data_IF_945812956080
#
_entry.id   IF_945812956080
#
_cell.length_a   1.000
_cell.length_b   1.000
_cell.length_c   1.000
_cell.angle_alpha   90.00
_cell.angle_beta   90.00
_cell.angle_gamma   90.00
#
_symmetry.space_group_name_H-M   'P 1'
#
loop_
_entity.id
_entity.type
_entity.pdbx_description
1 polymer ?
#
# COMPACT_ATOMS: atom_id res chain seq x y z
N UNK A 1 -31.55 -25.31 -27.61
CA UNK A 1 -31.22 -25.32 -29.16
C UNK A 1 -32.65 -24.90 -29.38
N UNK A 2 -32.39 -23.28 -30.29
CA UNK A 2 -33.35 -22.94 -30.92
C UNK A 2 -32.34 -22.02 -32.20
N UNK A 3 -32.19 -22.68 -33.20
CA UNK A 3 -31.86 -21.77 -34.02
C UNK A 3 -32.81 -20.95 -35.11
N UNK A 4 -32.83 -20.55 -36.12
CA UNK A 4 -33.19 -19.71 -37.44
C UNK A 4 -33.31 -18.27 -37.26
N UNK A 5 -33.04 -17.22 -37.99
CA UNK A 5 -32.21 -17.30 -39.45
C UNK A 5 -32.09 -15.76 -39.49
N UNK A 6 -30.25 -15.77 -40.61
CA UNK A 6 -30.00 -15.07 -41.16
C UNK A 6 -30.87 -14.47 -42.58
N UNK A 7 -31.33 -13.49 -42.49
CA UNK A 7 -31.71 -13.20 -44.26
C UNK A 7 -30.80 -11.83 -44.53
N UNK A 8 -30.08 -11.70 -45.60
CA UNK A 8 -29.35 -10.57 -46.65
C UNK A 8 -30.17 -10.26 -47.70
N UNK A 9 -30.29 -9.28 -47.32
CA UNK A 9 -30.84 -8.16 -48.74
C UNK A 9 -29.97 -7.13 -48.96
N UNK A 10 -29.48 -7.34 -50.12
CA UNK A 10 -28.58 -5.96 -50.77
C UNK A 10 -29.12 -5.72 -51.87
N UNK A 11 -28.51 -3.85 -51.83
CA UNK A 11 -28.98 -3.43 -53.21
C UNK A 11 -29.92 -2.22 -53.76
N UNK A 12 -29.94 -1.31 -53.61
CA UNK A 12 -30.13 -0.11 -55.03
C UNK A 12 -29.22 0.93 -54.75
N UNK A 13 -28.34 1.28 -55.73
CA UNK A 13 -27.84 2.13 -56.17
C UNK A 13 -28.70 3.37 -56.38
N UNK A 14 -28.58 4.71 -56.18
CA UNK A 14 -28.76 5.93 -57.09
C UNK A 14 -27.96 7.18 -56.37
N UNK A 15 -27.19 7.45 -57.21
CA UNK A 15 -26.85 8.82 -58.03
C UNK A 15 -26.73 10.10 -57.23
N UNK A 16 -25.34 10.39 -56.90
CA UNK A 16 -24.54 11.61 -57.14
C UNK A 16 -25.82 13.29 -56.89
N UNK A 17 -25.41 14.27 -55.46
CA UNK A 17 -25.71 15.27 -55.61
C UNK A 17 -24.17 15.81 -55.11
N UNK A 18 -23.75 16.85 -55.94
CA UNK A 18 -22.86 17.63 -55.76
C UNK A 18 -23.02 18.90 -54.88
N UNK A 19 -22.75 18.55 -53.29
CA UNK A 19 -22.72 20.15 -52.41
C UNK A 19 -21.74 20.42 -52.35
N UNK A 20 -21.15 22.11 -52.23
CA UNK A 20 -19.78 22.72 -51.99
C UNK A 20 -20.09 22.80 -50.63
N UNK A 21 -18.75 22.69 -50.75
CA UNK A 21 -17.18 22.33 -49.26
C UNK A 21 -17.21 24.19 -49.19
N UNK A 22 -18.14 24.55 -47.88
CA UNK A 22 -17.73 25.41 -46.68
C UNK A 22 -17.02 25.72 -46.06
N UNK A 23 -15.70 26.11 -46.52
CA UNK A 23 -14.75 25.79 -45.71
C UNK A 23 -15.02 26.60 -44.05
N UNK A 24 -15.15 25.85 -42.88
CA UNK A 24 -15.47 26.20 -41.71
C UNK A 24 -13.69 26.53 -41.49
N UNK A 25 -13.52 27.68 -40.51
CA UNK A 25 -12.68 28.22 -40.08
C UNK A 25 -12.89 27.51 -38.67
N UNK A 26 -11.33 26.37 -38.44
CA UNK A 26 -11.20 25.59 -37.41
C UNK A 26 -11.11 26.50 -36.26
N UNK A 27 -11.94 25.66 -35.23
CA UNK A 27 -11.76 26.23 -34.19
C UNK A 27 -10.31 25.93 -33.34
N UNK A 28 -9.66 26.48 -32.29
CA UNK A 28 -7.72 26.12 -32.03
C UNK A 28 -8.84 24.80 -30.92
N UNK A 29 -8.04 23.43 -31.15
CA UNK A 29 -8.71 22.47 -30.47
C UNK A 29 -7.71 22.93 -29.07
N UNK A 30 -8.73 22.65 -28.12
CA UNK A 30 -8.69 22.45 -26.90
C UNK A 30 -7.51 21.64 -26.55
N UNK A 31 -6.35 21.80 -25.80
CA UNK A 31 -5.73 21.44 -25.29
C UNK A 31 -6.21 19.98 -24.75
N UNK A 32 -5.66 19.13 -24.52
CA UNK A 32 -6.38 17.34 -23.85
C UNK A 32 -5.96 17.60 -22.59
N UNK A 33 -6.51 17.12 -22.05
CA UNK A 33 -5.95 17.05 -19.92
C UNK A 33 -4.61 16.39 -20.02
N UNK A 34 -3.56 17.03 -19.81
CA UNK A 34 -2.54 16.40 -19.61
C UNK A 34 -2.61 15.48 -18.67
N UNK A 35 -2.28 13.95 -18.50
CA UNK A 35 -2.26 13.39 -17.06
C UNK A 35 -1.09 14.03 -15.96
N UNK A 36 -1.02 14.44 -15.10
CA UNK A 36 -0.11 15.18 -14.18
C UNK A 36 0.87 13.58 -13.72
N UNK A 37 2.20 14.00 -14.29
CA UNK A 37 3.70 13.15 -14.00
C UNK A 37 2.89 12.32 -12.78
N UNK A 38 3.67 11.34 -12.61
CA UNK A 38 3.62 10.87 -11.16
C UNK A 38 4.40 11.42 -10.46
N UNK A 39 3.99 11.81 -9.09
CA UNK A 39 4.69 12.55 -8.06
C UNK A 39 5.23 11.46 -7.24
N UNK A 40 6.42 11.57 -7.53
CA UNK A 40 8.13 10.97 -7.11
C UNK A 40 7.74 11.28 -5.18
N UNK A 41 7.91 10.24 -4.33
CA UNK A 41 8.06 11.00 -2.88
C UNK A 41 9.34 11.58 -2.65
N UNK A 42 9.24 12.60 -1.91
CA UNK A 42 10.44 13.47 -1.11
C UNK A 42 10.27 13.78 0.34
N UNK A 43 9.51 13.04 0.40
CA UNK A 43 8.74 13.35 2.41
C UNK A 43 9.58 11.69 2.91
N UNK A 44 9.58 11.50 4.47
CA UNK A 44 10.17 10.34 5.14
C UNK A 44 9.36 8.87 4.55
N UNK A 45 10.16 8.20 4.33
CA UNK A 45 9.63 6.63 4.10
C UNK A 45 9.88 5.56 5.49
N UNK A 46 8.47 4.97 5.30
CA UNK A 46 8.68 3.78 6.37
C UNK A 46 8.71 2.47 5.84
N UNK A 47 8.82 1.11 6.53
CA UNK A 47 8.43 -0.08 6.03
C UNK A 47 7.89 -0.61 7.18
N UNK A 48 7.10 -1.70 7.20
CA UNK A 48 6.71 -3.00 7.93
C UNK A 48 6.89 -4.29 7.38
N UNK A 49 7.86 -5.06 7.78
CA UNK A 49 8.56 -6.12 7.35
C UNK A 49 8.03 -7.02 7.97
N UNK A 50 7.28 -8.26 7.40
CA UNK A 50 6.90 -9.13 8.11
C UNK A 50 8.07 -10.75 8.11
N UNK A 51 9.07 -11.25 8.60
CA UNK A 51 9.96 -12.08 9.47
C UNK A 51 8.51 -13.25 9.37
N UNK A 52 8.84 -14.43 8.00
CA UNK A 52 8.25 -15.95 8.23
C UNK A 52 8.17 -16.31 8.85
N UNK A 53 9.41 -16.52 10.06
CA UNK A 53 9.51 -17.43 10.77
C UNK A 53 8.84 -16.96 12.21
N UNK A 54 8.37 -15.26 12.07
CA UNK A 54 7.76 -14.68 13.41
C UNK A 54 6.33 -14.36 12.81
N UNK A 55 6.48 -14.43 11.25
CA UNK A 55 5.07 -13.31 10.92
C UNK A 55 4.03 -14.55 10.59
N UNK A 56 3.89 -15.81 11.30
CA UNK A 56 2.67 -16.96 10.72
C UNK A 56 3.07 -17.22 9.52
N UNK A 57 4.30 -17.17 8.86
CA UNK A 57 4.59 -17.38 7.19
C UNK A 57 4.43 -16.35 6.49
N UNK A 58 3.73 -15.70 6.74
CA UNK A 58 3.96 -14.26 5.63
C UNK A 58 4.99 -13.64 5.67
N UNK A 59 5.51 -13.65 4.40
CA UNK A 59 6.96 -12.92 3.99
C UNK A 59 6.63 -11.78 3.54
N UNK A 60 7.77 -10.85 3.84
CA UNK A 60 7.81 -9.29 2.69
C UNK A 60 7.62 -8.13 3.63
N UNK A 61 6.78 -7.13 2.82
CA UNK A 61 6.55 -5.80 3.29
C UNK A 61 6.12 -5.18 3.05
N UNK A 62 4.97 -4.32 3.70
CA UNK A 62 4.71 -2.83 3.05
C UNK A 62 5.60 -1.57 3.72
N UNK A 63 5.56 -0.87 2.89
CA UNK A 63 6.18 0.66 2.70
C UNK A 63 5.31 2.01 2.14
N UNK A 64 5.52 3.09 3.44
CA UNK A 64 4.92 4.11 3.34
C UNK A 64 5.93 4.98 2.82
N UNK A 65 5.81 5.66 1.76
CA UNK A 65 7.08 7.21 1.16
C UNK A 65 5.68 8.18 1.17
N UNK A 66 6.25 9.06 1.99
CA UNK A 66 5.46 10.59 1.79
C UNK A 66 5.85 11.50 0.94
N UNK A 67 4.82 11.86 0.09
CA UNK A 67 4.87 12.54 -1.20
C UNK A 67 5.07 13.91 -0.86
N UNK A 68 5.82 14.02 0.35
CA UNK A 68 6.20 15.54 0.92
C UNK A 68 6.30 15.56 2.59
N UNK A 69 7.76 16.09 2.79
CA UNK A 69 8.79 16.30 3.86
C UNK A 69 7.97 16.97 4.75
N UNK A 70 6.66 17.54 4.82
CA UNK A 70 6.02 18.51 5.58
C UNK A 70 5.89 17.33 6.87
N UNK A 71 5.96 17.69 8.13
CA UNK A 71 5.23 17.17 9.08
C UNK A 71 3.37 17.26 9.22
N UNK A 72 2.75 17.92 8.49
CA UNK A 72 1.54 17.74 8.13
C UNK A 72 1.01 17.43 6.74
N UNK A 73 1.59 16.59 5.83
CA UNK A 73 1.12 15.91 5.05
C UNK A 73 0.65 14.77 5.26
N UNK A 74 -0.52 14.55 4.80
CA UNK A 74 -1.41 13.41 4.24
C UNK A 74 -1.53 12.69 3.10
N UNK A 75 -0.81 12.65 2.25
CA UNK A 75 -0.87 12.16 0.98
C UNK A 75 0.53 11.01 1.28
N UNK A 76 0.15 10.05 1.08
CA UNK A 76 1.56 8.77 0.70
C UNK A 76 0.85 7.93 -0.32
N UNK A 77 2.13 7.77 -0.68
CA UNK A 77 2.35 6.14 -1.67
C UNK A 77 2.42 5.05 -0.70
N UNK A 78 1.42 4.23 -0.71
CA UNK A 78 1.65 2.78 -0.09
C UNK A 78 1.66 1.93 -0.88
N UNK A 79 2.85 1.04 -0.79
CA UNK A 79 3.09 -0.22 -1.53
C UNK A 79 3.79 -1.42 -0.78
N UNK A 80 3.48 -2.76 -1.38
CA UNK A 80 3.40 -4.01 -0.80
C UNK A 80 3.91 -4.94 -2.14
N UNK A 81 5.04 -5.48 -1.18
CA UNK A 81 5.17 -7.14 -1.65
C UNK A 81 5.10 -8.04 -0.74
N UNK A 82 4.18 -8.98 -0.53
CA UNK A 82 4.07 -9.97 0.80
C UNK A 82 4.18 -11.42 -0.21
N UNK A 83 4.40 -12.42 0.51
CA UNK A 83 4.63 -13.98 -0.06
C UNK A 83 3.17 -14.55 1.49
N UNK A 84 2.61 -15.50 1.05
CA UNK A 84 1.71 -16.01 1.71
C UNK A 84 1.75 -17.75 1.75
N UNK A 85 2.58 -17.90 0.86
CA UNK A 85 2.78 -19.31 0.27
C UNK A 85 3.25 -20.03 1.62
N UNK A 86 3.50 -19.35 2.37
CA UNK A 86 3.59 -20.35 3.75
C UNK A 86 3.19 -20.13 4.62
N UNK A 87 2.02 -19.52 5.03
CA UNK A 87 0.89 -19.20 5.94
C UNK A 87 0.25 -20.78 6.01
N UNK A 88 0.27 -21.39 7.45
CA UNK A 88 -0.46 -22.79 8.29
C UNK A 88 -2.00 -21.89 7.63
N UNK A 89 -2.33 -22.71 7.00
CA UNK A 89 -4.30 -22.46 6.94
C UNK A 89 -4.89 -23.17 8.33
N UNK A 90 -4.50 -24.39 8.58
CA UNK A 90 -4.60 -24.87 9.99
C UNK A 90 -4.58 -24.03 10.85
N UNK A 91 -3.64 -23.35 11.07
CA UNK A 91 -2.82 -22.00 12.23
C UNK A 91 -4.11 -21.20 12.26
N UNK A 92 -4.51 -20.83 11.02
CA UNK A 92 -5.53 -19.88 10.94
C UNK A 92 -7.03 -20.53 11.63
N UNK A 93 -7.50 -21.43 11.17
CA UNK A 93 -8.72 -21.93 11.91
C UNK A 93 -8.24 -22.36 13.13
N UNK A 94 -7.46 -22.65 13.44
CA UNK A 94 -7.27 -22.66 15.25
C UNK A 94 -7.39 -21.19 16.23
N UNK A 95 -6.95 -20.45 15.45
CA UNK A 95 -6.57 -18.96 16.06
C UNK A 95 -8.58 -18.39 15.99
N UNK A 96 -9.22 -18.56 15.17
CA UNK A 96 -10.51 -18.45 15.04
C UNK A 96 -11.32 -19.50 14.78
N UNK A 97 -12.17 -20.41 15.45
CA UNK A 97 -12.48 -21.38 14.39
C UNK A 97 -13.94 -20.58 13.63
N UNK A 98 -14.35 -19.37 13.76
CA UNK A 98 -14.91 -19.59 12.61
C UNK A 98 -14.76 -19.11 11.31
N UNK A 99 -13.65 -19.14 11.36
CA UNK A 99 -12.92 -18.95 9.83
C UNK A 99 -12.75 -20.67 9.60
N UNK A 100 -13.43 -21.16 8.46
CA UNK A 100 -14.22 -22.12 8.12
C UNK A 100 -13.41 -22.61 6.64
N UNK A 101 -13.21 -21.32 5.85
CA UNK A 101 -12.71 -21.53 4.58
C UNK A 101 -11.26 -22.13 4.89
N UNK A 102 -11.23 -23.29 3.23
CA UNK A 102 -10.38 -24.22 3.42
C UNK A 102 -8.95 -23.52 2.81
N UNK A 103 -8.98 -22.70 2.25
CA UNK A 103 -8.14 -21.79 1.55
C UNK A 103 -8.47 -20.31 1.90
N UNK A 104 -7.69 -19.53 2.47
CA UNK A 104 -7.80 -17.92 2.80
C UNK A 104 -6.70 -16.82 1.52
N UNK A 105 -7.66 -16.37 0.45
CA UNK A 105 -7.33 -15.83 -0.31
C UNK A 105 -7.32 -13.93 -0.31
N UNK A 106 -7.63 -13.74 0.57
CA UNK A 106 -8.04 -12.39 0.66
C UNK A 106 -7.57 -11.93 2.58
N UNK A 107 -6.95 -10.51 2.46
CA UNK A 107 -6.72 -10.41 3.75
C UNK A 107 -7.13 -8.96 3.97
N UNK A 108 -7.14 -8.52 5.05
CA UNK A 108 -7.55 -7.37 4.98
C UNK A 108 -6.05 -6.97 6.35
N UNK A 109 -6.24 -5.12 6.45
CA UNK A 109 -4.85 -5.01 6.57
C UNK A 109 -5.15 -3.64 7.21
N UNK A 110 -4.78 -2.87 8.37
CA UNK A 110 -4.93 -2.33 9.17
C UNK A 110 -3.91 -1.72 10.13
N UNK A 111 -3.63 0.07 10.20
CA UNK A 111 -2.84 0.17 11.34
C UNK A 111 -3.00 0.03 12.77
N UNK A 112 -2.28 -0.52 13.84
CA UNK A 112 -2.64 -0.22 14.87
C UNK A 112 -1.86 0.49 15.98
N UNK A 113 -2.27 0.54 16.63
CA UNK A 113 -1.46 1.70 18.12
C UNK A 113 -0.70 1.54 19.29
N UNK A 114 -0.45 0.29 19.12
CA UNK A 114 0.61 -0.44 20.17
C UNK A 114 1.33 -1.32 19.45
N UNK A 115 2.33 -1.37 20.55
CA UNK A 115 3.46 -2.46 20.34
C UNK A 115 3.95 -3.03 21.45
N UNK A 116 3.79 -4.17 21.66
CA UNK A 116 4.53 -4.80 22.79
C UNK A 116 5.08 -6.20 22.91
N UNK A 117 6.07 -6.15 22.14
CA UNK A 117 7.03 -6.87 22.00
C UNK A 117 8.46 -6.63 21.69
N UNK A 118 8.92 -7.06 21.90
CA UNK A 118 11.12 -6.88 21.36
C UNK A 118 11.45 -7.31 19.77
N UNK A 119 10.45 -8.01 19.38
CA UNK A 119 10.60 -8.23 17.85
C UNK A 119 9.68 -7.61 16.83
N UNK A 120 10.48 -7.49 16.18
CA UNK A 120 9.70 -6.83 14.63
C UNK A 120 8.69 -7.36 14.09
N UNK A 121 8.51 -8.44 13.99
CA UNK A 121 7.38 -9.06 13.57
C UNK A 121 6.70 -10.24 14.58
N UNK A 122 5.67 -10.32 14.96
CA UNK A 122 4.69 -11.12 15.44
C UNK A 122 3.68 -12.50 14.72
N UNK A 123 2.84 -12.90 15.35
CA UNK A 123 1.97 -13.62 14.68
C UNK A 123 0.50 -14.17 15.67
N UNK A 124 -0.23 -14.30 15.40
CA UNK A 124 -2.15 -14.96 15.79
C UNK A 124 -1.73 -14.17 17.61
N UNK A 125 -1.96 -14.64 18.58
CA UNK A 125 -2.27 -14.06 19.82
C UNK A 125 -1.53 -13.17 20.05
N UNK A 126 -0.04 -13.15 19.66
CA UNK A 126 0.82 -11.98 19.74
C UNK A 126 0.60 -11.06 19.38
N UNK A 127 -0.21 -10.76 18.00
CA UNK A 127 -0.84 -10.01 17.25
C UNK A 127 -2.09 -9.16 17.79
N UNK A 128 -2.64 -10.05 18.93
CA UNK A 128 -3.49 -9.85 19.80
C UNK A 128 -3.96 -8.27 20.38
N UNK A 129 -5.34 -8.08 20.63
CA UNK A 129 -5.58 -6.97 21.21
C UNK A 129 -4.75 -6.15 22.09
N UNK A 130 -4.62 -7.03 22.89
CA UNK A 130 -3.32 -6.78 24.38
C UNK A 130 -2.22 -6.19 23.93
N UNK A 131 -1.46 -6.81 22.91
CA UNK A 131 -0.06 -6.27 22.61
C UNK A 131 0.02 -5.31 21.60
N UNK A 132 -1.33 -5.19 20.44
CA UNK A 132 -1.25 -4.49 19.19
C UNK A 132 -2.40 -3.33 19.53
N UNK A 133 -3.42 -3.26 20.20
CA UNK A 133 -4.71 -2.17 20.40
C UNK A 133 -4.92 -2.72 19.31
N UNK A 134 -5.75 -1.31 19.04
CA UNK A 134 -7.19 -1.26 18.40
C UNK A 134 -6.58 -0.13 16.78
N UNK A 135 -7.40 -0.44 15.96
CA UNK A 135 -7.17 0.71 14.95
C UNK A 135 -6.82 1.88 15.13
N UNK A 136 -5.85 2.67 14.36
CA UNK A 136 -5.82 3.91 14.74
C UNK A 136 -7.13 4.93 13.77
N UNK A 137 -7.44 5.57 14.93
CA UNK A 137 -8.46 6.51 14.88
C UNK A 137 -8.81 7.51 15.20
N UNK A 138 -8.10 8.93 14.85
CA UNK A 138 -7.64 10.18 15.81
C UNK A 138 -9.43 10.86 15.01
N UNK A 139 -9.81 10.67 14.07
CA UNK A 139 -10.92 11.52 13.68
C UNK A 139 -12.65 10.97 14.47
N UNK A 140 -12.21 9.84 14.73
CA UNK A 140 -13.79 9.43 15.49
C UNK A 140 -14.87 8.68 14.15
N UNK A 141 -13.84 7.91 13.04
CA UNK A 141 -14.75 7.76 12.08
C UNK A 141 -15.50 6.63 12.85
N UNK A 142 -14.85 5.79 13.94
CA UNK A 142 -15.64 5.27 15.23
C UNK A 142 -16.08 3.64 14.35
N UNK A 143 -15.60 2.81 13.58
CA UNK A 143 -15.35 1.54 12.94
C UNK A 143 -15.51 0.39 14.15
N UNK A 144 -15.79 -0.89 14.04
CA UNK A 144 -15.66 -2.06 14.80
C UNK A 144 -14.88 -1.81 15.74
N UNK A 145 -13.37 -1.95 15.30
CA UNK A 145 -12.49 -1.87 15.97
C UNK A 145 -11.61 -0.27 16.29
N UNK A 146 -12.25 0.64 16.38
CA UNK A 146 -11.33 2.02 16.47
C UNK A 146 -10.60 2.04 17.92
N UNK A 147 -9.22 2.68 17.93
CA UNK A 147 -9.26 2.77 19.47
C UNK A 147 -10.00 3.23 20.36
N UNK A 148 -10.84 3.99 19.64
CA UNK A 148 -11.61 5.14 20.95
C UNK A 148 -13.54 4.20 20.66
N UNK A 149 -13.30 3.02 20.61
CA UNK A 149 -14.81 2.26 20.00
C UNK A 149 -15.50 2.40 21.33
N UNK A 150 -15.06 2.12 22.89
CA UNK A 150 -15.88 2.30 23.95
C UNK A 150 -16.51 3.60 24.01
N UNK A 151 -15.97 4.42 23.92
CA UNK A 151 -16.26 6.17 23.85
C UNK A 151 -17.71 6.24 23.93
N UNK A 152 -18.63 7.63 24.62
CA UNK A 152 -20.24 7.87 23.63
C UNK A 152 -20.07 8.28 22.41
N UNK A 153 -19.02 8.67 22.49
CA UNK A 153 -18.92 9.26 20.48
C UNK A 153 -19.38 8.10 19.69
N UNK A 154 -18.13 6.84 19.67
CA UNK A 154 -18.15 5.91 18.87
C UNK A 154 -19.56 4.58 18.83
N UNK A 155 -19.71 4.60 20.34
CA UNK A 155 -20.35 3.87 20.41
C UNK A 155 -21.76 3.60 19.58
N UNK A 156 -22.70 4.72 19.36
CA UNK A 156 -23.83 4.58 18.43
C UNK A 156 -23.34 4.43 16.90
N UNK A 157 -22.06 5.19 16.47
CA UNK A 157 -21.69 4.90 15.40
C UNK A 157 -21.31 3.43 14.47
N UNK A 158 -20.78 2.77 15.36
CA UNK A 158 -20.15 1.45 14.80
C UNK A 158 -20.77 0.59 14.00
N UNK A 159 -22.40 0.52 14.12
CA UNK A 159 -23.05 0.09 13.36
C UNK A 159 -23.59 0.36 12.25
N UNK A 160 -23.14 2.07 11.80
CA UNK A 160 -22.97 2.49 10.53
C UNK A 160 -21.92 2.80 9.91
N UNK A 161 -20.78 2.02 10.38
CA UNK A 161 -19.48 2.14 10.13
C UNK A 161 -19.66 1.85 8.75
N UNK A 162 -19.36 1.81 7.45
CA UNK A 162 -19.55 1.93 5.66
C UNK A 162 -18.43 2.24 5.43
N UNK A 163 -16.87 2.40 5.70
CA UNK A 163 -15.95 2.28 5.33
C UNK A 163 -15.47 1.24 4.15
N UNK A 164 -15.27 1.96 3.03
CA UNK A 164 -15.03 1.35 1.52
C UNK A 164 -14.49 2.22 0.63
N UNK A 165 -13.46 1.96 -0.51
CA UNK A 165 -12.93 3.05 -1.16
C UNK A 165 -14.12 3.66 -1.79
N UNK A 166 -15.22 3.38 -2.31
CA UNK A 166 -16.02 4.53 -3.21
C UNK A 166 -16.50 5.65 -2.03
N UNK A 167 -17.05 5.04 -0.58
CA UNK A 167 -17.33 5.80 0.59
C UNK A 167 -16.08 7.03 0.55
N UNK A 168 -14.72 6.20 1.15
CA UNK A 168 -13.51 6.58 1.18
C UNK A 168 -13.15 8.07 0.12
N UNK A 169 -13.68 7.64 -1.08
CA UNK A 169 -13.17 8.98 -2.26
C UNK A 169 -14.61 9.88 -1.98
N UNK A 170 -15.46 10.00 -1.61
CA UNK A 170 -16.60 10.72 -1.51
C UNK A 170 -16.16 12.10 -0.06
N UNK A 171 -16.27 10.98 0.97
CA UNK A 171 -15.69 12.00 2.24
C UNK A 171 -14.69 11.32 3.21
N UNK A 172 -13.44 11.21 3.19
CA UNK A 172 -12.35 10.45 3.67
C UNK A 172 -12.62 10.49 5.24
N UNK A 173 -13.65 10.90 5.77
CA UNK A 173 -13.72 11.32 7.04
C UNK A 173 -14.88 10.16 7.50
N UNK A 174 -15.55 9.23 6.76
CA UNK A 174 -16.12 7.76 6.88
C UNK A 174 -15.44 6.67 7.38
N UNK A 175 -13.90 6.38 6.94
CA UNK A 175 -12.84 5.97 7.52
C UNK A 175 -12.06 6.06 8.81
N UNK A 176 -11.64 5.04 9.47
CA UNK A 176 -10.56 4.95 10.39
C UNK A 176 -9.21 5.65 9.42
N UNK A 177 -8.33 6.46 10.03
CA UNK A 177 -7.05 6.54 9.38
C UNK A 177 -6.23 5.33 9.39
N UNK A 178 -6.54 4.40 10.15
CA UNK A 178 -5.72 3.25 10.09
C UNK A 178 -6.28 2.35 9.70
N UNK A 179 -7.58 2.61 8.57
CA UNK A 179 -8.37 1.63 8.39
C UNK A 179 -7.96 1.18 6.64
N UNK A 180 -6.86 0.48 6.48
CA UNK A 180 -6.48 0.82 4.98
C UNK A 180 -6.78 -0.13 4.37
N UNK A 181 -7.60 -1.18 4.41
CA UNK A 181 -8.43 -2.18 3.49
C UNK A 181 -9.93 -1.60 2.92
N UNK A 182 -9.69 -0.88 3.89
CA UNK A 182 -11.10 -0.05 3.76
C UNK A 182 -11.72 1.08 2.60
N UNK A 183 -10.03 1.27 3.19
CA UNK A 183 -10.01 2.82 1.91
C UNK A 183 -8.80 1.80 0.71
N UNK A 184 -8.48 1.28 0.23
CA UNK A 184 -7.30 1.01 -0.87
C UNK A 184 -8.20 -0.10 -1.30
N UNK A 185 -9.08 -0.73 -0.21
CA UNK A 185 -8.97 -2.40 -0.60
C UNK A 185 -7.91 -3.65 0.28
N UNK A 186 -8.75 -4.76 0.38
CA UNK A 186 -8.22 -5.70 0.88
C UNK A 186 -6.72 -6.22 -0.53
N UNK A 187 -6.18 -6.85 0.29
CA UNK A 187 -4.87 -7.94 -0.33
C UNK A 187 -5.53 -8.80 -1.02
N UNK A 188 -5.76 -9.14 -1.87
CA UNK A 188 -6.13 -10.42 -2.74
C UNK A 188 -4.63 -11.27 -3.65
N UNK A 189 -4.93 -12.44 -3.44
CA UNK A 189 -3.66 -13.09 -3.54
C UNK A 189 -3.99 -13.61 -5.05
N UNK A 190 -2.57 -13.85 -5.33
CA UNK A 190 -2.78 -14.00 -6.91
C UNK A 190 -2.42 -15.76 -6.99
N UNK A 191 -2.11 -16.98 -7.70
CA UNK A 191 -2.29 -17.81 -7.90
C UNK A 191 -0.68 -18.42 -7.23
N UNK A 192 -0.33 -17.57 -6.90
CA UNK A 192 0.82 -18.12 -6.14
C UNK A 192 1.00 -18.29 -4.85
N UNK A 193 -0.17 -17.51 -4.14
CA UNK A 193 -0.33 -16.89 -3.01
C UNK A 193 0.35 -15.48 -2.49
N UNK A 194 0.60 -14.47 -3.61
CA UNK A 194 1.53 -13.17 -3.58
C UNK A 194 0.27 -12.28 -3.75
N UNK A 195 1.20 -11.12 -2.83
CA UNK A 195 0.31 -9.55 -3.37
C UNK A 195 1.56 -8.90 -3.88
N UNK A 196 1.55 -8.49 -4.75
CA UNK A 196 2.07 -7.09 -4.93
C UNK A 196 1.24 -5.97 -5.82
N UNK A 197 1.81 -4.32 -5.06
CA UNK A 197 1.00 -3.38 -5.69
C UNK A 197 0.96 -2.01 -4.91
N UNK A 198 0.97 -1.24 -5.71
CA UNK A 198 1.51 0.45 -5.01
C UNK A 198 -0.48 0.87 -4.98
N UNK A 199 -0.50 1.98 -4.29
CA UNK A 199 -1.73 2.73 -4.00
C UNK A 199 -1.56 4.34 -3.68
N UNK A 200 -1.85 5.01 -3.96
CA UNK A 200 -1.72 6.58 -3.02
C UNK A 200 -3.09 6.84 -2.13
N UNK A 201 -2.87 6.87 -1.49
CA UNK A 201 -3.62 7.44 0.10
C UNK A 201 -3.32 8.60 0.17
N UNK A 202 -4.46 9.72 -0.65
CA UNK A 202 -4.66 11.45 0.00
C UNK A 202 -4.32 12.08 1.31
N UNK A 203 -5.39 10.82 2.18
CA UNK A 203 -5.47 11.51 3.54
C UNK A 203 -4.80 9.93 4.63
N UNK A 204 -3.65 9.60 4.51
CA UNK A 204 -3.02 8.94 4.67
C UNK A 204 -3.26 9.97 6.59
N UNK A 205 -2.48 8.70 7.68
CA UNK A 205 -1.91 9.48 8.95
C UNK A 205 -0.88 10.37 8.59
N UNK A 206 -0.89 12.02 9.61
CA UNK A 206 0.23 12.81 9.07
C UNK A 206 1.38 11.69 9.61
N UNK A 207 2.70 12.64 9.43
CA UNK A 207 4.32 12.45 9.78
C UNK A 207 4.57 12.58 11.13
N UNK A 208 3.67 13.94 11.63
CA UNK A 208 3.79 14.25 12.98
C UNK A 208 2.98 13.46 14.32
N UNK A 209 1.50 12.32 13.56
CA UNK A 209 0.88 11.33 14.30
C UNK A 209 1.19 10.22 14.09
N UNK A 210 2.49 9.94 13.75
CA UNK A 210 3.72 8.41 13.69
C UNK A 210 4.04 8.40 14.92
N UNK A 211 4.38 7.28 15.80
CA UNK A 211 4.49 6.68 16.40
C UNK A 211 5.71 5.29 16.61
N UNK A 212 6.52 5.33 16.86
CA UNK A 212 7.38 4.14 17.28
C UNK A 212 6.53 2.80 17.68
N UNK A 213 5.29 2.41 18.06
CA UNK A 213 4.44 1.73 18.47
C UNK A 213 3.69 1.13 17.59
N UNK A 214 3.53 2.09 16.59
CA UNK A 214 2.76 1.97 15.12
C UNK A 214 3.30 0.60 14.67
N UNK A 215 1.61 -0.32 14.20
CA UNK A 215 2.05 -1.73 13.71
C UNK A 215 0.72 -2.10 12.60
N UNK A 216 1.28 -2.57 11.44
CA UNK A 216 0.27 -3.06 10.27
C UNK A 216 -0.01 -4.64 11.29
N UNK A 217 -1.29 -4.61 10.93
CA UNK A 217 -1.58 -6.73 11.02
C UNK A 217 -2.42 -6.76 9.62
N UNK A 218 -2.50 -7.71 9.78
CA UNK A 218 -2.40 -8.54 8.53
C UNK A 218 -3.74 -9.54 8.92
N UNK A 219 -4.86 -9.04 8.49
CA UNK A 219 -6.14 -10.45 8.77
C UNK A 219 -6.67 -11.21 8.02
N UNK A 220 -6.75 -12.76 8.24
CA UNK A 220 -7.27 -13.55 7.12
C UNK A 220 -8.73 -13.40 7.04
N UNK A 221 -9.49 -12.76 5.71
CA UNK A 221 -10.83 -12.63 5.38
C UNK A 221 -11.67 -14.00 5.35
N UNK A 222 -12.36 -14.64 6.50
CA UNK A 222 -12.75 -15.83 6.26
C UNK A 222 -14.65 -15.55 6.28
N UNK A 223 -15.17 -14.80 5.51
CA UNK A 223 -16.73 -14.67 5.88
C UNK A 223 -16.43 -13.07 6.62
N UNK A 224 -17.35 -13.08 7.72
CA UNK A 224 -17.28 -12.20 8.58
C UNK A 224 -16.11 -12.73 9.86
N UNK A 225 -15.76 -13.66 9.88
CA UNK A 225 -14.20 -13.41 10.49
C UNK A 225 -13.09 -13.36 10.17
N UNK A 226 -12.32 -12.12 10.76
CA UNK A 226 -10.95 -11.66 10.50
C UNK A 226 -9.78 -12.00 11.41
N UNK A 227 -9.65 -13.67 12.00
CA UNK A 227 -8.22 -13.34 12.95
C UNK A 227 -7.31 -12.76 12.14
N UNK A 228 -6.89 -11.85 13.31
CA UNK A 228 -5.23 -11.68 13.19
C UNK A 228 -3.83 -12.93 12.82
N UNK A 229 -3.41 -12.51 11.77
CA UNK A 229 -2.26 -13.57 11.23
C UNK A 229 -1.03 -13.20 11.65
N UNK A 230 -0.96 -11.77 10.95
CA UNK A 230 0.36 -11.59 11.11
C UNK A 230 0.57 -10.22 11.96
N UNK A 231 1.67 -9.51 12.26
CA UNK A 231 1.69 -8.13 12.43
C UNK A 231 3.25 -7.85 12.42
N UNK A 232 3.32 -6.56 12.13
CA UNK A 232 4.30 -5.49 11.60
C UNK A 232 4.71 -4.45 12.20
N UNK A 233 6.09 -3.97 12.96
CA UNK A 233 6.48 -2.80 13.65
C UNK A 233 6.68 -1.86 13.04
N UNK A 234 6.62 -0.71 12.31
CA UNK A 234 6.78 0.74 11.98
C UNK A 234 8.41 0.43 12.12
N UNK A 235 9.23 0.77 11.02
CA UNK A 235 10.34 1.07 10.82
C UNK A 235 10.46 2.39 10.49
N UNK A 236 11.34 3.43 10.87
CA UNK A 236 11.87 4.11 9.26
C UNK A 236 12.59 3.68 8.42
N UNK A 237 13.27 4.35 7.31
CA UNK A 237 13.54 4.33 6.17
C UNK A 237 14.93 5.11 6.52
N UNK A 238 15.95 5.20 7.03
CA UNK A 238 17.08 5.94 6.64
C UNK A 238 17.71 5.85 5.09
N UNK A 239 17.41 7.14 4.24
CA UNK A 239 18.16 6.80 3.14
C UNK A 239 19.61 7.27 3.55
N UNK A 240 20.57 6.48 3.33
CA UNK A 240 21.78 6.44 3.49
C UNK A 240 22.32 7.24 2.59
N UNK A 241 22.70 8.17 2.20
CA UNK A 241 23.20 8.73 1.65
C UNK A 241 25.23 8.11 1.16
N UNK A 242 24.82 7.80 -0.40
CA UNK A 242 25.79 6.91 -0.91
C UNK A 242 27.00 8.63 -0.79
N UNK A 243 27.70 7.91 0.56
CA UNK A 243 29.13 9.00 0.15
C UNK A 243 29.43 8.44 -0.77
N UNK A 244 30.23 9.34 -2.20
CA UNK A 244 30.39 9.27 -2.57
C UNK A 244 32.30 9.34 -2.68
N UNK A 245 32.60 8.53 -2.21
CA UNK A 245 34.36 7.71 -2.10
C UNK A 245 34.58 8.61 -3.40
N UNK A 246 34.74 9.66 -4.04
CA UNK A 246 35.62 10.20 -5.17
C UNK A 246 37.33 9.72 -5.07
N UNK A 247 37.52 9.41 -5.49
CA UNK A 247 38.74 9.07 -5.27
C UNK A 247 40.44 10.86 -5.70
N UNK A 248 40.39 10.46 -4.93
CA UNK A 248 42.30 11.54 -5.12
C UNK A 248 43.63 10.72 -4.77
N UNK A 249 43.43 9.72 -6.26
CA UNK A 249 44.21 9.46 -6.59
C UNK A 249 44.98 10.50 -7.40
N UNK A 250 46.01 11.53 -6.88
CA UNK A 250 46.80 12.07 -7.58
C UNK A 250 47.99 12.06 -7.64
N UNK A 251 48.73 10.93 -8.52
CA UNK A 251 50.00 10.76 -9.61
C UNK A 251 50.29 12.40 -9.54
N UNK A 252 51.88 12.64 -8.75
CA UNK A 252 53.00 13.10 -9.54
C UNK A 252 54.11 12.94 -9.63
N UNK A 253 54.33 12.23 -10.60
CA UNK A 253 55.78 12.04 -11.35
C UNK A 253 56.60 13.18 -11.39
N UNK A 254 57.81 13.39 -11.39
CA UNK A 254 58.75 12.72 -11.95
C UNK A 254 60.01 13.53 -11.69
N UNK A 255 61.78 12.91 -11.95
CA UNK A 255 62.97 13.59 -12.77
C UNK A 255 64.30 13.64 -11.61
N UNK A 256 64.97 12.50 -11.26
CA UNK A 256 66.38 12.59 -12.16
C UNK A 256 67.13 13.76 -11.24
N UNK A 257 68.48 13.20 -10.24
CA UNK A 257 69.55 13.61 -11.17
C UNK A 257 70.58 12.56 -10.78
N UNK A 258 71.60 11.47 -11.21
CA UNK A 258 72.73 11.17 -11.46
C UNK A 258 73.74 11.41 -10.59
N UNK A 259 74.36 10.42 -9.93
CA UNK A 259 76.35 10.52 -10.46
C UNK A 259 76.96 8.96 -10.19
N UNK A 260 77.91 9.00 -11.15
CA UNK A 260 78.35 7.39 -11.92
C UNK A 260 79.64 7.95 -11.21
N UNK A 261 80.20 6.53 -10.73
CA UNK A 261 81.77 6.22 -11.53
C UNK A 261 82.30 5.43 -10.31
N UNK A 262 82.27 3.52 -11.41
CA UNK A 262 83.91 3.07 -11.74
C UNK A 262 84.47 3.21 -10.62
N UNK A 263 85.15 1.68 -10.21
CA UNK A 263 85.51 0.55 -11.31
C UNK A 263 85.96 -0.11 -10.67
N UNK A 264 86.13 -1.68 -11.16
CA UNK A 264 86.91 -2.89 -10.77
C UNK A 264 87.76 -3.32 -9.62
#
# INVERSE_FOLDING_TARGET
MKLVAIASAAFALASAGITQAKRHKGNPATPAPTTPAPVEPVGPSFIFEFDPKLAGGVSGWIQVDYVDPSPTCTAAKVSAELDFSKVDQAAIKKADGNCTADVVTTYAWHIHVKWNSSELSQSFAQCGKANTGNHYDPLHACGPFSEHIGTSECTPRVASYACNPDAYAKDHRVCEKGDLSGKLGDFKLDKQSKVAGEWIDPHFPRVEELTPQWNIIVHAVCGKATPRVACALIQEIDEEEEDEDEEDEEDEEDEDDKDSQDSY
#
